data_IF_548717910907
#
_entry.id   IF_548717910907
#
_cell.length_a   1.000
_cell.length_b   1.000
_cell.length_c   1.000
_cell.angle_alpha   90.00
_cell.angle_beta   90.00
_cell.angle_gamma   90.00
#
_symmetry.space_group_name_H-M   'P 1'
#
loop_
_entity.id
_entity.type
_entity.pdbx_description
1 polymer ?
#
# COMPACT_ATOMS: atom_id res chain seq x y z
N UNK A 1 -25.86 22.83 -27.95
CA UNK A 1 -26.43 21.18 -27.81
C UNK A 1 -25.29 19.91 -27.73
N UNK A 2 -25.09 20.11 -26.46
CA UNK A 2 -23.91 18.75 -25.96
C UNK A 2 -24.72 17.33 -26.48
N UNK A 3 -24.50 17.11 -27.25
CA UNK A 3 -24.98 15.39 -27.28
C UNK A 3 -24.84 14.76 -25.98
N UNK A 4 -25.86 14.10 -25.81
CA UNK A 4 -26.16 12.88 -25.25
C UNK A 4 -25.11 11.79 -25.16
N UNK A 5 -24.08 11.84 -24.70
CA UNK A 5 -22.69 10.74 -24.49
C UNK A 5 -24.06 9.81 -22.99
N UNK A 6 -24.23 8.78 -23.50
CA UNK A 6 -24.64 7.72 -22.39
C UNK A 6 -23.63 7.72 -21.36
N UNK A 7 -24.41 8.38 -20.19
CA UNK A 7 -23.42 8.26 -18.91
C UNK A 7 -23.71 6.95 -18.70
N UNK A 8 -22.72 6.51 -18.80
CA UNK A 8 -22.22 4.91 -18.43
C UNK A 8 -22.08 4.99 -16.70
N UNK A 9 -22.68 4.85 -15.86
CA UNK A 9 -22.58 4.81 -14.96
C UNK A 9 -20.98 4.12 -14.07
N UNK A 10 -20.63 4.81 -13.98
CA UNK A 10 -19.20 4.86 -13.59
C UNK A 10 -18.90 4.66 -12.57
N UNK A 11 -18.46 3.41 -11.63
CA UNK A 11 -18.39 2.80 -10.08
C UNK A 11 -16.79 2.93 -9.60
N UNK A 12 -16.50 3.30 -8.75
CA UNK A 12 -14.89 3.47 -8.31
C UNK A 12 -15.23 2.30 -6.91
N UNK A 13 -14.56 1.24 -6.67
CA UNK A 13 -13.98 0.49 -5.74
C UNK A 13 -12.50 0.33 -4.94
N UNK A 14 -12.33 1.03 -3.98
CA UNK A 14 -10.95 1.09 -3.95
C UNK A 14 -10.87 0.42 -2.46
N UNK A 15 -9.44 -0.28 -1.62
CA UNK A 15 -8.88 -0.26 -0.70
C UNK A 15 -8.17 0.98 -0.43
N UNK A 16 -8.57 1.14 1.35
CA UNK A 16 -7.70 2.34 1.70
C UNK A 16 -6.47 2.09 2.62
N UNK A 17 -6.08 0.67 2.25
CA UNK A 17 -4.85 -0.22 3.19
C UNK A 17 -3.87 -0.51 2.88
N UNK A 18 -2.69 -0.10 3.20
CA UNK A 18 -1.33 -0.77 2.64
C UNK A 18 -1.39 -2.31 2.33
N UNK A 19 -0.96 -2.80 1.89
CA UNK A 19 -1.04 -4.38 1.42
C UNK A 19 0.36 -4.59 1.42
N UNK A 20 1.42 -3.61 1.72
CA UNK A 20 2.55 -4.26 1.57
C UNK A 20 3.79 -4.39 3.05
N UNK A 21 2.46 -4.02 4.22
CA UNK A 21 2.43 -4.21 5.68
C UNK A 21 1.30 -5.04 6.41
N UNK A 22 1.91 -5.59 7.67
CA UNK A 22 1.24 -6.54 8.22
C UNK A 22 0.20 -7.84 7.80
N UNK A 23 -0.21 -9.03 8.30
CA UNK A 23 -0.39 -10.27 7.86
C UNK A 23 -1.66 -10.27 6.63
N UNK A 24 -1.21 -11.21 5.85
CA UNK A 24 -2.14 -10.96 4.80
C UNK A 24 -2.66 -12.31 4.51
N UNK A 25 -2.10 -13.38 5.39
CA UNK A 25 -2.40 -14.87 5.85
C UNK A 25 -4.03 -15.12 5.71
N UNK A 26 -4.52 -15.63 4.31
CA UNK A 26 -6.20 -16.03 4.98
C UNK A 26 -6.86 -15.07 4.65
N UNK A 27 -6.28 -13.83 4.03
CA UNK A 27 -7.42 -12.59 4.02
C UNK A 27 -8.79 -12.34 3.25
N UNK A 28 -8.72 -13.42 2.60
CA UNK A 28 -10.41 -13.64 1.67
C UNK A 28 -11.10 -14.77 3.23
N UNK A 29 -10.81 -14.80 4.34
CA UNK A 29 -11.69 -14.72 5.76
C UNK A 29 -11.83 -14.53 6.40
N UNK A 30 -13.07 -14.25 7.25
CA UNK A 30 -13.16 -13.46 8.19
C UNK A 30 -11.79 -13.77 9.84
N UNK A 31 -11.40 -14.73 9.60
CA UNK A 31 -10.18 -15.24 10.80
C UNK A 31 -8.83 -14.36 9.98
N UNK A 32 -8.50 -14.32 9.14
CA UNK A 32 -7.50 -13.63 8.44
C UNK A 32 -7.61 -12.03 8.42
N UNK A 33 -9.22 -11.73 8.54
CA UNK A 33 -9.57 -10.09 8.44
C UNK A 33 -9.25 -9.57 9.99
N UNK A 34 -9.74 -10.39 11.11
CA UNK A 34 -9.79 -10.12 12.51
C UNK A 34 -8.15 -10.32 13.23
N UNK A 35 -7.28 -11.52 12.33
CA UNK A 35 -6.14 -11.71 12.67
C UNK A 35 -5.72 -9.99 12.53
N UNK A 36 -5.28 -9.76 11.07
CA UNK A 36 -4.98 -8.06 10.16
C UNK A 36 -5.33 -7.03 10.98
N UNK A 37 -6.72 -6.98 11.33
CA UNK A 37 -7.17 -5.97 12.37
C UNK A 37 -6.07 -5.78 13.15
N UNK A 38 -6.33 -6.69 14.18
CA UNK A 38 -5.43 -7.32 15.56
C UNK A 38 -4.13 -6.80 15.55
N UNK A 39 -3.30 -6.85 14.77
CA UNK A 39 -2.29 -6.45 14.22
C UNK A 39 -1.67 -5.15 13.75
N UNK A 40 -3.29 -4.10 13.29
CA UNK A 40 -2.88 -2.98 12.89
C UNK A 40 -3.47 -2.36 14.70
N UNK A 41 -4.06 -2.48 15.42
CA UNK A 41 -4.17 -2.06 16.48
C UNK A 41 -3.09 -1.93 17.37
N UNK A 42 -2.45 -2.95 17.21
CA UNK A 42 -1.41 -3.47 18.71
C UNK A 42 0.01 -2.57 17.70
N UNK A 43 0.27 -2.03 16.37
CA UNK A 43 1.41 -2.45 16.27
C UNK A 43 1.30 -0.89 15.45
N UNK A 44 0.20 -0.44 14.89
CA UNK A 44 -0.06 1.13 14.21
C UNK A 44 -0.54 2.17 15.45
N UNK A 45 0.10 3.34 15.18
CA UNK A 45 -0.67 4.43 15.74
C UNK A 45 -1.78 4.70 14.69
N UNK A 46 -3.04 4.75 14.94
CA UNK A 46 -4.55 5.45 14.07
C UNK A 46 -4.76 6.89 14.76
N UNK A 47 -5.05 7.80 13.80
CA UNK A 47 -5.86 8.74 13.95
C UNK A 47 -7.20 8.49 14.17
N UNK A 48 -7.66 9.05 15.20
CA UNK A 48 -9.54 8.95 15.51
C UNK A 48 -9.80 7.59 15.51
N UNK A 49 -9.23 6.54 15.79
CA UNK A 49 -9.27 5.38 16.26
C UNK A 49 -9.46 4.05 15.28
N UNK A 50 -9.05 4.77 13.88
CA UNK A 50 -9.62 4.29 12.46
C UNK A 50 -9.25 2.89 12.46
N UNK A 51 -8.18 2.07 13.11
CA UNK A 51 -8.18 0.82 13.16
C UNK A 51 -9.65 -0.24 13.88
N UNK A 52 -9.43 0.32 14.80
CA UNK A 52 -10.62 -0.42 16.16
C UNK A 52 -12.06 -0.10 15.37
N UNK A 53 -12.37 1.27 14.85
CA UNK A 53 -13.90 1.55 14.79
C UNK A 53 -14.06 1.16 12.94
N UNK A 54 -13.45 1.31 12.04
CA UNK A 54 -13.75 1.76 10.70
C UNK A 54 -13.20 0.51 10.00
N UNK A 55 -11.71 0.18 10.31
CA UNK A 55 -11.33 -0.84 9.03
C UNK A 55 -11.58 -2.09 8.89
N UNK A 56 -12.04 -2.63 9.61
CA UNK A 56 -12.69 -4.06 9.52
C UNK A 56 -14.34 -4.02 8.77
N UNK A 57 -14.97 -2.96 8.88
CA UNK A 57 -16.27 -2.82 8.46
C UNK A 57 -15.81 -2.49 6.89
N UNK A 58 -15.26 -1.36 6.42
CA UNK A 58 -14.81 -0.98 5.58
C UNK A 58 -13.95 -1.64 4.57
N UNK A 59 -13.35 -2.64 4.45
CA UNK A 59 -12.46 -3.66 4.21
C UNK A 59 -13.51 -4.58 4.35
N UNK A 60 -14.57 -5.43 4.75
CA UNK A 60 -15.21 -6.46 4.67
C UNK A 60 -16.22 -5.53 3.76
N UNK A 61 -16.88 -4.39 3.75
CA UNK A 61 -18.03 -3.96 2.09
C UNK A 61 -16.82 -3.66 1.29
N UNK A 62 -15.88 -3.59 1.13
CA UNK A 62 -15.01 -3.62 -0.30
C UNK A 62 -14.90 -4.80 -0.89
N UNK A 63 -15.02 -5.95 -0.07
CA UNK A 63 -14.92 -7.11 -0.87
C UNK A 63 -16.47 -8.00 -0.94
N UNK A 64 -17.26 -7.12 -0.04
CA UNK A 64 -19.21 -7.54 -0.81
C UNK A 64 -19.24 -6.73 -2.06
N UNK A 65 -19.10 -5.75 -2.00
CA UNK A 65 -18.63 -4.65 -3.45
C UNK A 65 -18.04 -5.01 -4.60
N UNK A 66 -17.16 -5.71 -4.59
CA UNK A 66 -16.23 -6.42 -5.46
C UNK A 66 -17.14 -7.38 -6.19
N UNK A 67 -17.74 -8.51 -5.21
CA UNK A 67 -18.73 -9.44 -5.10
C UNK A 67 -20.02 -9.27 -6.21
N UNK A 68 -20.36 -8.36 -5.81
CA UNK A 68 -21.70 -7.79 -6.40
C UNK A 68 -21.65 -7.48 -7.88
N UNK A 69 -20.36 -7.00 -8.16
CA UNK A 69 -19.65 -6.55 -9.78
C UNK A 69 -20.43 -7.55 -10.44
N UNK A 70 -21.68 -7.23 -11.36
CA UNK A 70 -21.88 -8.08 -12.35
C UNK A 70 -20.97 -9.01 -13.39
N UNK A 71 -21.02 -9.93 -13.97
CA UNK A 71 -20.21 -10.88 -14.54
C UNK A 71 -19.64 -9.80 -15.82
N UNK A 72 -20.65 -9.78 -16.84
CA UNK A 72 -20.15 -8.85 -17.88
C UNK A 72 -19.19 -7.70 -17.53
N UNK A 73 -19.70 -6.85 -16.72
CA UNK A 73 -19.33 -5.43 -16.31
C UNK A 73 -17.62 -5.55 -16.91
N UNK A 74 -17.09 -4.20 -17.44
CA UNK A 74 -16.07 -4.34 -17.81
C UNK A 74 -15.19 -3.87 -16.44
N UNK A 75 -13.76 -4.17 -16.26
CA UNK A 75 -13.38 -3.82 -14.54
C UNK A 75 -12.45 -3.47 -15.34
N UNK A 76 -11.50 -2.33 -14.81
CA UNK A 76 -10.27 -2.02 -14.95
C UNK A 76 -9.11 -1.61 -13.80
N UNK A 77 -8.65 -2.13 -13.68
CA UNK A 77 -7.89 -2.27 -11.98
C UNK A 77 -6.43 -1.34 -12.49
N UNK A 78 -5.87 -0.38 -11.46
CA UNK A 78 -4.64 0.23 -11.62
C UNK A 78 -4.19 -0.25 -10.51
N UNK A 79 -2.81 -0.41 -11.18
CA UNK A 79 -1.87 -0.65 -10.50
C UNK A 79 -0.32 0.13 -10.51
N UNK A 80 0.47 0.55 -9.86
CA UNK A 80 2.04 1.09 -10.29
C UNK A 80 2.76 -0.21 -9.44
N UNK A 81 4.49 -0.30 -9.67
CA UNK A 81 5.55 -1.09 -9.95
C UNK A 81 5.90 -0.57 -8.27
N UNK A 82 4.74 -0.90 -7.26
CA UNK A 82 5.25 -1.15 -6.30
C UNK A 82 4.85 -2.60 -5.20
N UNK A 83 5.14 -2.69 -4.14
CA UNK A 83 4.77 -4.26 -3.56
C UNK A 83 3.05 -4.10 -3.25
N UNK A 84 2.42 -2.58 -2.23
CA UNK A 84 1.37 -2.24 -2.09
C UNK A 84 0.79 -2.62 -3.10
N UNK A 85 0.52 -2.36 -4.59
CA UNK A 85 -0.28 -2.52 -5.53
C UNK A 85 -0.04 -3.51 -6.09
N UNK A 86 0.92 -4.12 -6.03
CA UNK A 86 0.75 -5.88 -6.64
C UNK A 86 0.93 -6.55 -6.30
N UNK A 87 0.89 -6.41 -4.95
CA UNK A 87 -0.37 -7.42 -3.95
C UNK A 87 -1.71 -7.45 -3.71
N UNK A 88 -2.42 -5.87 -4.26
CA UNK A 88 -3.39 -5.81 -3.87
C UNK A 88 -4.33 -5.99 -5.34
N UNK A 89 -3.22 -5.56 -6.23
CA UNK A 89 -3.72 -6.47 -7.49
C UNK A 89 -4.11 -7.97 -7.50
N UNK A 90 -3.42 -8.81 -7.00
CA UNK A 90 -3.11 -10.26 -6.88
C UNK A 90 -4.36 -10.52 -6.32
N UNK A 91 -4.44 -9.85 -4.98
CA UNK A 91 -5.81 -9.93 -3.74
C UNK A 91 -6.66 -9.76 -5.04
N UNK A 92 -7.18 -8.85 -5.77
CA UNK A 92 -8.49 -8.15 -6.07
C UNK A 92 -8.49 -8.95 -7.02
N UNK A 93 -7.79 -9.75 -7.84
CA UNK A 93 -7.89 -11.01 -9.15
C UNK A 93 -8.30 -11.83 -8.61
N UNK A 94 -7.75 -12.42 -7.24
CA UNK A 94 -8.32 -13.91 -6.44
C UNK A 94 -9.89 -14.05 -6.16
N UNK A 95 -10.38 -12.22 -6.37
CA UNK A 95 -11.86 -12.27 -5.57
C UNK A 95 -12.74 -12.63 -6.76
N UNK A 96 -12.14 -12.03 -8.04
CA UNK A 96 -12.94 -12.15 -9.02
C UNK A 96 -13.32 -12.65 -10.28
N UNK A 97 -13.42 -14.44 -9.29
CA UNK A 97 -13.32 -15.10 -10.25
C UNK A 97 -13.76 -15.67 -11.39
N UNK A 98 -14.96 -15.29 -11.41
CA UNK A 98 -16.06 -15.50 -12.79
C UNK A 98 -15.87 -14.62 -13.43
N UNK A 99 -15.16 -12.83 -13.51
CA UNK A 99 -15.45 -11.92 -13.96
C UNK A 99 -14.25 -12.12 -14.71
N UNK A 100 -14.56 -12.16 -16.22
CA UNK A 100 -13.14 -12.22 -17.53
C UNK A 100 -12.87 -10.72 -17.92
N UNK A 101 -13.74 -9.91 -18.24
CA UNK A 101 -13.38 -8.14 -18.65
C UNK A 101 -12.56 -7.52 -17.73
N UNK A 102 -11.46 -7.77 -17.17
CA UNK A 102 -10.74 -7.09 -16.26
C UNK A 102 -9.51 -6.55 -16.96
N UNK A 103 -9.24 -5.69 -17.50
CA UNK A 103 -7.80 -4.95 -17.66
C UNK A 103 -6.96 -4.47 -16.61
N UNK A 104 -5.72 -4.46 -16.88
CA UNK A 104 -4.78 -3.81 -15.72
C UNK A 104 -4.28 -2.77 -16.76
N UNK A 105 -3.90 -1.52 -15.74
CA UNK A 105 -3.38 -0.12 -16.24
C UNK A 105 -1.95 0.12 -15.27
N UNK A 106 -0.93 -0.32 -15.78
CA UNK A 106 0.37 -0.14 -15.16
C UNK A 106 0.46 1.51 -15.55
N UNK A 107 0.23 2.39 -14.46
CA UNK A 107 0.13 3.37 -14.54
C UNK A 107 2.20 4.02 -14.02
N UNK A 108 3.05 3.13 -13.48
CA UNK A 108 3.73 3.37 -13.82
C UNK A 108 4.63 3.11 -14.94
N UNK A 109 4.25 1.93 -16.11
CA UNK A 109 4.87 2.12 -17.09
C UNK A 109 4.03 3.33 -18.25
N UNK A 110 2.63 3.92 -17.87
CA UNK A 110 2.15 4.94 -18.68
C UNK A 110 2.93 6.20 -18.28
N UNK A 111 3.30 6.42 -17.07
CA UNK A 111 3.78 7.46 -16.48
C UNK A 111 4.89 7.93 -17.91
N UNK A 112 6.24 6.85 -17.62
CA UNK A 112 7.04 6.30 -18.88
C UNK A 112 6.75 6.90 -20.06
N UNK A 113 5.81 6.29 -20.60
CA UNK A 113 5.81 5.98 -22.18
C UNK A 113 4.95 7.74 -22.73
N UNK A 114 3.92 8.30 -21.76
CA UNK A 114 3.06 8.98 -22.01
C UNK A 114 3.92 10.25 -21.31
N UNK A 115 4.09 10.25 -20.30
CA UNK A 115 4.11 11.54 -19.48
C UNK A 115 5.55 12.35 -19.84
N UNK A 116 6.17 10.63 -19.96
CA UNK A 116 7.63 11.45 -20.24
C UNK A 116 8.43 11.80 -18.71
N UNK A 117 8.05 11.18 -17.11
CA UNK A 117 8.98 12.02 -16.71
C UNK A 117 10.24 11.35 -16.08
N UNK A 118 11.18 12.42 -15.78
CA UNK A 118 12.18 12.29 -15.68
C UNK A 118 12.88 11.43 -14.14
N UNK A 119 11.74 11.07 -13.85
CA UNK A 119 11.63 10.27 -12.39
C UNK A 119 10.61 9.20 -12.51
N UNK A 120 9.93 8.13 -11.70
CA UNK A 120 9.42 7.16 -11.43
C UNK A 120 8.72 7.31 -10.39
N UNK A 121 7.60 6.89 -10.40
CA UNK A 121 6.36 7.32 -9.43
C UNK A 121 6.49 5.98 -8.62
N UNK A 122 6.25 6.26 -7.34
CA UNK A 122 6.36 5.35 -6.53
C UNK A 122 4.96 4.75 -6.28
N UNK A 123 4.04 5.30 -6.25
CA UNK A 123 2.43 4.74 -6.67
C UNK A 123 2.17 5.50 -7.02
N UNK A 124 0.47 4.88 -7.52
CA UNK A 124 -0.10 5.41 -8.60
C UNK A 124 -1.08 6.25 -7.92
N UNK A 125 -1.12 6.87 -6.63
CA UNK A 125 -1.61 8.21 -5.70
C UNK A 125 -0.55 9.29 -6.22
N UNK A 126 0.78 8.85 -6.46
CA UNK A 126 1.86 10.34 -6.80
C UNK A 126 0.97 10.88 -7.95
N UNK A 127 -0.17 10.50 -8.87
CA UNK A 127 -0.38 11.15 -9.99
C UNK A 127 -1.78 11.89 -10.01
N UNK A 128 -1.43 13.11 -10.58
CA UNK A 128 -2.74 14.19 -10.42
C UNK A 128 -3.96 13.24 -11.22
N UNK A 129 -5.22 14.07 -10.76
CA UNK A 129 -6.32 13.26 -11.88
C UNK A 129 -6.24 13.45 -13.19
N UNK A 130 -5.53 14.28 -13.63
CA UNK A 130 -5.41 14.96 -14.94
C UNK A 130 -4.75 14.14 -15.93
N UNK A 131 -3.42 13.22 -15.27
CA UNK A 131 -2.74 12.57 -16.22
C UNK A 131 -3.56 10.81 -15.70
N UNK A 132 -4.50 10.65 -14.54
CA UNK A 132 -5.08 9.74 -15.07
C UNK A 132 -6.00 9.54 -16.02
N UNK A 133 -6.35 10.39 -16.16
CA UNK A 133 -7.54 10.75 -17.04
C UNK A 133 -6.85 10.45 -18.21
N UNK A 134 -5.61 10.92 -18.98
CA UNK A 134 -4.76 10.76 -20.03
C UNK A 134 -4.53 9.10 -20.16
N UNK A 135 -4.60 8.36 -19.06
CA UNK A 135 -3.97 7.11 -19.23
C UNK A 135 -5.66 6.30 -19.76
N UNK A 136 -6.48 6.71 -18.54
CA UNK A 136 -7.67 6.51 -19.37
C UNK A 136 -8.11 5.97 -20.59
N UNK A 137 -7.75 7.24 -21.16
CA UNK A 137 -7.80 7.52 -22.47
C UNK A 137 -7.02 6.71 -23.79
N UNK A 138 -5.87 6.69 -23.14
CA UNK A 138 -5.06 6.20 -24.10
C UNK A 138 -5.39 4.32 -23.71
N UNK A 139 -5.67 3.80 -22.48
CA UNK A 139 -5.12 2.52 -21.92
C UNK A 139 -6.39 2.00 -22.38
N UNK A 140 -7.50 2.67 -22.26
CA UNK A 140 -8.99 1.57 -22.34
C UNK A 140 -9.00 1.22 -23.61
N UNK A 141 -8.68 0.89 -24.40
CA UNK A 141 -8.13 0.29 -25.37
C UNK A 141 -7.57 -1.35 -25.39
N UNK A 142 -6.58 -0.88 -24.11
CA UNK A 142 -5.91 -2.35 -23.87
C UNK A 142 -6.83 -3.56 -23.87
N UNK A 143 -5.98 -4.93 -24.39
CA UNK A 143 -7.22 -6.11 -24.28
C UNK A 143 -7.52 -6.31 -22.27
N UNK A 144 -8.24 -7.11 -22.56
CA UNK A 144 -8.89 -7.64 -21.42
C UNK A 144 -7.53 -8.66 -21.04
N UNK A 145 -7.23 -8.93 -20.09
CA UNK A 145 -6.18 -9.81 -19.19
C UNK A 145 -6.71 -11.54 -19.91
N UNK A 146 -5.22 -11.86 -20.54
CA UNK A 146 -5.42 -13.45 -20.99
C UNK A 146 -5.54 -14.23 -19.84
N UNK A 147 -6.48 -15.15 -20.11
CA UNK A 147 -6.10 -16.46 -18.96
C UNK A 147 -4.94 -16.92 -18.50
N UNK A 148 -4.07 -16.88 -19.01
CA UNK A 148 -2.42 -17.07 -18.97
C UNK A 148 -1.99 -15.97 -17.95
N UNK A 149 -2.61 -15.11 -18.46
CA UNK A 149 -1.91 -13.53 -17.36
C UNK A 149 -2.51 -13.92 -16.11
N UNK A 150 -4.30 -13.65 -16.08
CA UNK A 150 -4.76 -13.93 -14.98
C UNK A 150 -4.22 -15.21 -13.86
N UNK A 151 -4.54 -16.16 -14.22
CA UNK A 151 -3.51 -17.09 -13.46
C UNK A 151 -2.12 -17.26 -12.83
N UNK A 152 -1.51 -16.69 -13.54
CA UNK A 152 0.13 -15.53 -12.62
C UNK A 152 -0.64 -15.10 -11.45
N UNK A 153 -1.42 -13.97 -11.77
CA UNK A 153 -2.10 -13.00 -10.67
C UNK A 153 -2.70 -14.20 -9.80
N UNK A 154 -3.01 -14.96 -10.12
CA UNK A 154 -3.61 -16.03 -8.69
C UNK A 154 -3.09 -16.54 -8.31
N UNK A 155 -2.14 -18.01 -8.74
CA UNK A 155 -0.86 -17.85 -7.90
C UNK A 155 -0.17 -17.54 -7.59
N UNK A 156 0.43 -15.82 -7.59
CA UNK A 156 1.11 -15.25 -7.09
C UNK A 156 0.26 -15.09 -5.60
N UNK A 157 -0.77 -14.40 -5.90
CA UNK A 157 -1.98 -14.30 -4.36
C UNK A 157 -1.95 -15.83 -3.97
N UNK A 158 -1.89 -16.78 -4.29
CA UNK A 158 -1.39 -18.04 -3.80
C UNK A 158 -0.18 -18.11 -2.88
N UNK A 159 1.08 -17.60 -3.42
CA UNK A 159 2.14 -17.51 -2.68
C UNK A 159 2.05 -16.57 -1.56
N UNK A 160 1.67 -15.56 -2.11
CA UNK A 160 1.22 -14.53 -0.96
C UNK A 160 0.52 -14.40 0.13
N UNK A 161 -0.36 -14.96 -0.04
CA UNK A 161 -0.99 -15.80 1.12
C UNK A 161 -0.82 -16.46 2.08
N UNK A 162 -0.23 -17.04 2.04
CA UNK A 162 0.87 -18.59 2.68
C UNK A 162 1.87 -17.79 3.32
N UNK A 163 2.10 -16.24 2.95
CA UNK A 163 3.63 -15.83 4.02
C UNK A 163 3.09 -15.55 5.41
N UNK A 164 3.76 -15.60 6.53
CA UNK A 164 3.64 -14.98 7.72
C UNK A 164 4.60 -13.53 7.67
N UNK A 165 5.50 -13.62 7.05
CA UNK A 165 5.89 -12.25 7.45
C UNK A 165 4.90 -10.46 6.84
N UNK A 166 5.26 -9.96 7.82
CA UNK A 166 4.52 -8.73 7.97
C UNK A 166 4.91 -7.42 7.14
N UNK A 167 6.31 -7.41 6.20
CA UNK A 167 6.44 -6.57 5.61
C UNK A 167 7.09 -7.44 4.04
N UNK A 168 6.20 -6.41 3.10
CA UNK A 168 6.54 -6.91 1.86
C UNK A 168 7.53 -5.90 0.87
N UNK A 169 8.36 -5.36 0.38
CA UNK A 169 9.52 -4.93 -0.34
C UNK A 169 9.27 -5.44 -1.98
N UNK A 170 9.35 -3.99 -2.86
CA UNK A 170 9.62 -4.15 -4.28
C UNK A 170 10.66 -4.00 -4.66
N UNK A 171 11.26 -5.36 -5.27
CA UNK A 171 12.52 -5.69 -6.16
C UNK A 171 12.70 -6.25 -6.92
N UNK A 172 13.70 -5.69 -8.06
CA UNK A 172 13.52 -6.49 -9.27
C UNK A 172 12.15 -7.08 -10.21
N UNK A 173 10.82 -6.12 -10.16
CA UNK A 173 9.79 -5.79 -10.33
C UNK A 173 9.01 -7.58 -9.82
N UNK A 174 9.93 -7.64 -8.89
CA UNK A 174 8.92 -8.69 -7.46
C UNK A 174 8.93 -8.37 -6.29
N UNK A 175 7.43 -9.12 -5.90
CA UNK A 175 7.34 -9.04 -4.22
C UNK A 175 8.19 -10.21 -3.56
N UNK A 176 8.48 -9.23 -2.88
CA UNK A 176 9.95 -9.91 -1.68
C UNK A 176 9.44 -9.74 -0.51
N UNK A 177 9.46 -10.83 0.22
CA UNK A 177 8.95 -11.22 1.75
C UNK A 177 10.15 -10.67 2.66
N UNK A 178 10.14 -9.98 3.48
CA UNK A 178 10.95 -9.57 4.22
C UNK A 178 10.68 -9.29 5.83
N UNK A 179 11.75 -9.49 6.71
CA UNK A 179 11.33 -9.43 8.09
C UNK A 179 11.20 -7.81 8.65
N UNK A 180 10.12 -7.15 9.33
CA UNK A 180 9.61 -6.11 9.58
C UNK A 180 10.68 -5.10 9.93
N UNK A 181 12.53 -5.21 10.92
CA UNK A 181 13.51 -4.08 10.58
C UNK A 181 13.90 -4.93 9.87
N UNK A 182 13.96 -4.76 8.27
CA UNK A 182 14.23 -4.60 6.94
C UNK A 182 14.82 -2.99 6.86
N UNK A 183 13.96 -2.11 7.46
CA UNK A 183 14.00 -0.74 7.44
C UNK A 183 14.53 -0.06 8.69
N UNK A 184 15.41 -0.71 9.69
CA UNK A 184 15.47 -0.03 10.67
C UNK A 184 16.98 0.61 10.65
N UNK A 185 17.52 -0.10 10.11
CA UNK A 185 18.80 0.55 9.61
C UNK A 185 19.04 1.86 8.37
N UNK A 186 17.90 1.61 7.63
CA UNK A 186 18.24 3.03 6.37
C UNK A 186 17.37 4.04 7.92
N UNK A 187 16.38 3.97 8.61
CA UNK A 187 15.38 5.09 9.62
C UNK A 187 16.75 5.30 10.76
N UNK A 188 17.80 4.52 11.22
CA UNK A 188 18.67 5.31 11.90
C UNK A 188 20.10 6.25 11.06
N UNK A 189 19.90 5.87 9.72
CA UNK A 189 20.80 6.33 8.61
C UNK A 189 20.04 8.11 8.97
N UNK A 190 18.67 7.89 8.19
CA UNK A 190 17.75 9.07 8.55
C UNK A 190 17.71 10.06 9.67
N UNK A 191 18.01 9.17 10.83
CA UNK A 191 18.15 9.53 12.23
C UNK A 191 19.38 10.73 12.19
N UNK A 192 20.79 9.54 11.92
CA UNK A 192 21.71 10.72 11.60
C UNK A 192 21.82 12.00 11.10
N UNK A 193 21.18 12.01 9.54
CA UNK A 193 21.21 13.23 8.62
C UNK A 193 20.46 13.98 8.74
N UNK A 194 19.67 14.01 9.51
CA UNK A 194 18.88 15.30 10.45
C UNK A 194 19.06 15.87 12.27
N UNK A 195 20.38 15.20 11.71
CA UNK A 195 21.15 15.36 13.48
C UNK A 195 20.52 14.60 14.63
N UNK A 196 19.62 13.82 14.60
CA UNK A 196 19.16 13.24 16.02
C UNK A 196 20.21 12.11 16.85
N UNK A 197 21.40 12.03 16.13
CA UNK A 197 22.46 11.93 17.26
C UNK A 197 23.02 12.70 18.28
N UNK A 198 23.01 14.06 17.58
CA UNK A 198 23.40 15.14 18.20
C UNK A 198 22.48 15.38 19.41
N UNK A 199 21.01 16.02 19.08
CA UNK A 199 20.35 15.99 19.90
C UNK A 199 18.75 15.62 19.97
N UNK A 200 17.92 15.89 20.75
CA UNK A 200 16.66 15.07 20.52
C UNK A 200 15.86 15.76 19.42
N UNK A 201 15.24 15.67 18.79
CA UNK A 201 14.53 15.70 17.20
C UNK A 201 13.11 14.98 17.69
N UNK A 202 12.33 16.08 17.18
CA UNK A 202 10.56 15.53 16.91
C UNK A 202 10.62 14.41 16.04
N UNK A 203 9.90 13.43 16.45
CA UNK A 203 9.56 12.15 15.97
C UNK A 203 9.54 12.16 14.18
N UNK A 204 8.41 13.62 14.01
CA UNK A 204 8.29 13.38 12.71
C UNK A 204 8.94 14.02 11.92
N UNK A 205 10.31 14.51 12.35
CA UNK A 205 11.52 15.05 11.74
C UNK A 205 11.82 13.85 11.15
N UNK A 206 12.20 12.40 11.80
CA UNK A 206 13.26 11.21 11.68
C UNK A 206 12.41 10.72 10.13
N UNK A 207 10.60 10.42 10.88
CA UNK A 207 9.81 9.68 10.46
C UNK A 207 9.89 9.90 8.26
N UNK A 208 9.53 11.59 8.28
CA UNK A 208 9.23 12.03 7.86
C UNK A 208 10.59 12.53 6.57
N UNK A 209 11.82 12.48 6.82
CA UNK A 209 13.24 12.13 6.17
C UNK A 209 12.94 10.97 5.49
N UNK A 210 13.08 9.73 6.52
CA UNK A 210 12.45 7.92 6.12
C UNK A 210 11.49 8.14 4.66
N UNK A 211 10.09 8.64 5.70
CA UNK A 211 9.36 8.42 4.33
C UNK A 211 9.57 8.91 2.98
N UNK A 212 10.44 10.39 2.74
CA UNK A 212 10.57 11.23 1.98
C UNK A 212 12.03 10.49 1.28
N UNK A 213 12.47 9.81 1.89
CA UNK A 213 13.93 9.01 1.14
C UNK A 213 13.40 7.30 0.53
N UNK A 214 12.88 6.60 1.64
CA UNK A 214 12.48 5.48 1.26
C UNK A 214 11.70 5.04 -0.22
N UNK A 215 12.25 4.21 -0.45
CA UNK A 215 11.69 3.91 -2.27
C UNK A 215 10.59 2.39 -1.94
N UNK A 216 10.47 1.99 -0.58
CA UNK A 216 9.52 1.26 -0.24
C UNK A 216 8.07 2.14 0.10
N UNK A 217 6.94 1.29 -1.13
CA UNK A 217 5.55 2.40 -0.48
C UNK A 217 5.07 1.85 1.10
N UNK A 218 5.23 1.80 2.24
CA UNK A 218 5.12 1.13 3.23
C UNK A 218 4.28 2.15 4.57
N UNK A 219 3.89 3.97 4.21
CA UNK A 219 3.74 4.72 5.01
C UNK A 219 4.29 5.30 6.26
N UNK A 220 3.41 6.54 6.84
CA UNK A 220 4.69 6.99 7.88
C UNK A 220 4.38 6.18 9.29
N UNK A 221 2.74 5.61 9.86
CA UNK A 221 2.44 4.79 10.40
C UNK A 221 3.33 3.94 10.89
N UNK A 222 3.71 3.00 9.72
CA UNK A 222 4.38 2.16 9.78
C UNK A 222 5.85 2.27 10.13
N UNK A 223 6.79 3.35 9.37
CA UNK A 223 7.58 3.87 10.05
C UNK A 223 7.98 4.28 11.51
N UNK A 224 6.96 5.17 11.70
CA UNK A 224 6.47 5.21 13.58
C UNK A 224 6.42 4.02 14.38
N UNK A 225 6.27 3.05 14.05
CA UNK A 225 5.65 1.40 14.84
C UNK A 225 7.39 1.17 14.71
N UNK A 226 8.11 0.80 13.57
CA UNK A 226 9.51 0.75 13.68
C UNK A 226 10.30 1.81 14.34
N UNK A 227 10.40 2.79 14.48
CA UNK A 227 10.71 3.87 14.91
C UNK A 227 10.60 3.60 16.62
N UNK A 228 9.29 2.95 17.25
CA UNK A 228 8.39 2.99 18.30
C UNK A 228 9.88 1.56 18.87
N UNK A 229 9.89 0.29 18.02
CA UNK A 229 10.85 -0.84 18.05
C UNK A 229 11.92 -0.59 18.49
N UNK A 230 12.69 0.18 17.78
CA UNK A 230 13.86 0.66 18.00
C UNK A 230 14.28 1.58 19.08
N UNK A 231 13.14 1.92 19.89
CA UNK A 231 13.05 2.83 20.94
C UNK A 231 13.11 1.45 22.10
N UNK A 232 11.91 0.51 21.73
CA UNK A 232 11.84 -0.75 22.99
C UNK A 232 13.55 -1.81 22.72
N UNK A 233 14.01 -1.64 21.49
CA UNK A 233 15.33 -2.04 21.58
C UNK A 233 16.18 -1.40 22.22
N UNK A 234 16.46 0.03 22.88
CA UNK A 234 17.21 0.96 23.27
C UNK A 234 18.28 1.51 22.14
N UNK A 235 17.69 1.28 21.06
CA UNK A 235 18.80 2.22 19.94
C UNK A 235 18.00 3.61 19.93
N UNK A 236 17.15 4.02 20.00
CA UNK A 236 16.83 5.13 20.37
C UNK A 236 16.49 5.72 22.01
N UNK A 237 16.80 6.56 22.40
CA UNK A 237 16.39 7.83 23.59
C UNK A 237 15.30 8.26 23.28
N UNK A 238 14.22 8.21 23.79
CA UNK A 238 13.03 8.95 23.57
C UNK A 238 12.66 10.10 25.12
N UNK A 239 12.08 11.06 24.55
CA UNK A 239 11.38 12.16 25.35
C UNK A 239 9.67 12.65 25.48
N UNK A 240 9.02 12.26 26.25
CA UNK A 240 7.58 12.33 26.30
C UNK A 240 6.94 11.54 25.96
N UNK A 241 5.38 11.13 24.81
CA UNK A 241 4.62 10.59 25.22
C UNK A 241 4.51 9.58 23.87
N UNK A 242 4.81 8.08 24.01
CA UNK A 242 4.37 7.35 22.62
C UNK A 242 3.27 7.06 22.32
N UNK A 243 2.09 8.16 22.56
CA UNK A 243 1.29 7.93 21.78
C UNK A 243 0.78 8.39 20.72
N UNK A 244 1.66 9.33 20.43
CA UNK A 244 1.56 9.47 18.06
C UNK A 244 2.85 10.38 18.32
N UNK A 245 3.37 10.01 17.03
CA UNK A 245 4.67 11.10 16.72
C UNK A 245 4.75 12.53 17.05
N UNK A 246 3.91 13.01 17.10
CA UNK A 246 4.15 14.69 17.28
C UNK A 246 4.24 15.03 18.84
N UNK A 247 3.96 13.58 19.86
CA UNK A 247 4.11 13.60 20.98
C UNK A 247 5.28 13.41 21.47
N UNK A 248 6.24 13.06 20.62
CA UNK A 248 7.52 12.47 21.50
C UNK A 248 9.18 13.29 20.52
N UNK A 249 10.01 12.78 21.14
CA UNK A 249 10.85 13.54 20.98
C UNK A 249 12.05 12.13 20.65
N UNK A 250 13.21 11.62 19.69
CA UNK A 250 13.94 10.51 19.85
C UNK A 250 15.30 11.21 19.79
N UNK A 251 16.19 10.38 19.79
CA UNK A 251 17.70 10.88 19.87
C UNK A 251 18.39 9.10 19.78
N UNK A 252 19.07 9.43 18.59
CA UNK A 252 19.89 8.12 18.69
C UNK A 252 21.18 7.81 20.12
N UNK A 253 20.67 6.36 20.86
CA UNK A 253 21.81 6.56 21.70
C UNK A 253 23.43 6.61 22.09
N UNK A 254 24.02 6.63 21.99
CA UNK A 254 25.28 6.38 22.04
C UNK A 254 26.18 5.37 22.18
#
# INVERSE_FOLDING_TARGET
MLSQEELFEESVVAFSEFFSIGPIYRLHTNEGQLARQEWLINNLTAYDSYFEEEYLSRFIATIEELHTIPVETPITIWKADNAHEHVGLSFVIAQLKDKKNIRVINTSEASREILKQEYDIRGTGELPPESLALFQKSFIKLPYLTEEKRMKFEHEWDRLSESIECLRVWKENEVHFVQEDYIDQFIIECAKSVGADREFLKAPRVIGEALGLVEQLVGDTFLEYRLKQLIKQEVFEFEGSLDEMRFYSVKLRK
#
